data_IF_077807703359
#
_entry.id   IF_077807703359
#
_cell.length_a   1.000
_cell.length_b   1.000
_cell.length_c   1.000
_cell.angle_alpha   90.00
_cell.angle_beta   90.00
_cell.angle_gamma   90.00
#
_symmetry.space_group_name_H-M   'P 1'
#
loop_
_entity.id
_entity.type
_entity.pdbx_description
1 polymer ?
#
# COMPACT_ATOMS: atom_id res chain seq x y z
N UNK A 1 -38.61 -12.21 -9.40
CA UNK A 1 -37.65 -11.55 -9.99
C UNK A 1 -36.31 -10.90 -9.25
N UNK A 2 -36.64 -11.63 -7.99
CA UNK A 2 -35.90 -11.10 -6.83
C UNK A 2 -34.36 -11.94 -6.85
N UNK A 3 -34.10 -13.01 -7.17
CA UNK A 3 -32.86 -14.00 -6.87
C UNK A 3 -31.83 -13.42 -7.53
N UNK A 4 -32.13 -13.31 -8.47
CA UNK A 4 -31.12 -12.50 -9.60
C UNK A 4 -29.98 -11.34 -8.82
N UNK A 5 -31.17 -9.91 -8.63
CA UNK A 5 -30.78 -9.09 -7.64
C UNK A 5 -29.98 -9.44 -6.34
N UNK A 6 -30.09 -10.40 -5.64
CA UNK A 6 -29.39 -10.50 -4.38
C UNK A 6 -27.98 -11.39 -4.72
N UNK A 7 -27.63 -12.21 -5.98
CA UNK A 7 -26.85 -12.78 -6.15
C UNK A 7 -26.09 -11.68 -6.78
N UNK A 8 -26.35 -10.64 -7.55
CA UNK A 8 -25.88 -9.60 -8.52
C UNK A 8 -25.11 -8.58 -7.02
N UNK A 9 -25.38 -8.42 -5.79
CA UNK A 9 -24.98 -7.87 -4.79
C UNK A 9 -24.25 -8.66 -3.65
N UNK A 10 -24.58 -10.08 -3.67
CA UNK A 10 -23.40 -10.69 -2.89
C UNK A 10 -22.33 -10.49 -3.86
N UNK A 11 -22.36 -10.74 -5.38
CA UNK A 11 -20.60 -10.76 -5.98
C UNK A 11 -20.01 -9.29 -5.82
N UNK A 12 -20.87 -8.25 -5.59
CA UNK A 12 -20.27 -6.80 -5.99
C UNK A 12 -19.92 -6.71 -4.81
N UNK A 13 -20.43 -7.13 -3.13
CA UNK A 13 -20.23 -7.24 -1.79
C UNK A 13 -19.14 -8.09 -1.67
N UNK A 14 -18.65 -9.65 -2.32
CA UNK A 14 -17.52 -10.26 -2.34
C UNK A 14 -16.06 -9.36 -3.20
N UNK A 15 -16.99 -8.79 -4.10
CA UNK A 15 -15.73 -8.08 -5.20
C UNK A 15 -14.97 -6.74 -4.27
N UNK A 16 -16.48 -6.27 -3.15
CA UNK A 16 -15.61 -5.04 -2.64
C UNK A 16 -14.96 -5.75 -1.15
N UNK A 17 -15.19 -6.60 -0.67
CA UNK A 17 -15.00 -7.59 0.59
C UNK A 17 -13.34 -7.94 0.49
N UNK A 18 -12.89 -8.45 -1.37
CA UNK A 18 -11.52 -8.93 -1.17
C UNK A 18 -10.62 -7.83 -0.98
N UNK A 19 -11.31 -6.40 -1.04
CA UNK A 19 -10.20 -5.36 -0.86
C UNK A 19 -9.67 -4.85 0.75
N UNK A 20 -10.41 -5.36 2.09
CA UNK A 20 -10.20 -5.26 3.15
C UNK A 20 -9.32 -6.76 3.52
N UNK A 21 -9.15 -7.66 3.02
CA UNK A 21 -8.01 -9.02 3.43
C UNK A 21 -6.68 -8.00 3.46
N UNK A 22 -6.52 -7.10 3.24
CA UNK A 22 -4.98 -6.65 3.54
C UNK A 22 -5.27 -6.61 5.37
N UNK A 23 -4.73 -7.13 5.74
CA UNK A 23 -4.51 -6.52 7.07
C UNK A 23 -3.23 -6.35 7.34
N UNK A 24 -3.19 -5.42 8.06
CA UNK A 24 -1.69 -4.11 7.48
C UNK A 24 -0.73 -4.67 8.04
N UNK A 25 0.06 -5.58 6.89
CA UNK A 25 1.34 -6.20 6.35
C UNK A 25 2.59 -5.01 6.36
N UNK A 26 3.31 -4.35 7.15
CA UNK A 26 4.31 -3.61 6.48
C UNK A 26 4.94 -3.77 5.60
N UNK A 27 5.33 -3.52 4.29
CA UNK A 27 5.68 -3.68 3.44
C UNK A 27 7.20 -4.00 3.38
N UNK A 28 7.96 -4.73 2.78
CA UNK A 28 9.16 -5.61 3.39
C UNK A 28 9.95 -4.40 2.61
N UNK A 29 9.39 -3.73 1.53
CA UNK A 29 10.68 -2.83 1.01
C UNK A 29 11.35 -1.88 2.26
N UNK A 30 10.63 -1.61 2.99
CA UNK A 30 10.67 -0.17 4.17
C UNK A 30 11.15 -1.26 5.37
N UNK A 31 12.44 -2.05 5.70
CA UNK A 31 12.24 -2.62 6.50
C UNK A 31 12.54 -2.12 8.42
N UNK A 32 12.66 -0.75 8.00
CA UNK A 32 12.44 -0.15 9.62
C UNK A 32 11.30 0.90 9.96
N UNK A 33 10.63 0.89 9.22
CA UNK A 33 9.27 1.13 9.05
C UNK A 33 8.13 1.03 8.53
N UNK A 34 6.83 1.36 9.14
CA UNK A 34 5.84 0.32 9.04
C UNK A 34 5.05 1.26 7.86
N UNK A 35 5.34 0.46 6.80
CA UNK A 35 4.44 1.50 5.67
C UNK A 35 3.89 -0.18 4.67
N UNK A 36 1.87 0.60 4.65
CA UNK A 36 1.51 -0.32 3.97
C UNK A 36 1.45 -0.86 2.03
N UNK A 37 1.91 -1.92 1.71
CA UNK A 37 1.79 -2.03 0.37
C UNK A 37 0.76 -1.11 -0.47
N UNK A 38 0.71 -1.17 -1.68
CA UNK A 38 0.26 -0.57 -2.23
C UNK A 38 -1.36 -1.55 -3.04
N UNK A 39 -1.98 -0.85 -2.88
CA UNK A 39 -2.68 0.55 -2.84
C UNK A 39 -3.03 1.40 -1.55
N UNK A 40 -3.88 2.06 -1.05
CA UNK A 40 -3.05 3.35 -1.53
C UNK A 40 -1.70 3.93 -2.44
N UNK A 41 -1.26 4.40 -3.26
CA UNK A 41 -0.23 5.22 -3.46
C UNK A 41 0.34 6.12 -2.31
N UNK A 42 1.43 6.15 -1.68
CA UNK A 42 1.70 7.06 -0.70
C UNK A 42 3.09 7.45 -1.07
N UNK A 43 2.80 8.97 -1.12
CA UNK A 43 4.34 9.94 -0.81
C UNK A 43 4.76 9.94 0.22
N UNK A 44 6.28 10.83 0.11
CA UNK A 44 6.65 11.45 1.31
C UNK A 44 6.00 12.26 1.59
N UNK A 45 4.88 13.20 1.57
CA UNK A 45 4.20 13.79 2.41
C UNK A 45 2.81 13.70 3.00
N UNK A 46 2.73 12.33 2.80
CA UNK A 46 1.36 11.61 3.31
C UNK A 46 1.65 10.18 4.47
N UNK A 47 3.07 10.76 4.94
CA UNK A 47 4.17 9.66 5.84
C UNK A 47 4.82 10.69 6.72
N UNK A 48 4.83 10.42 8.47
CA UNK A 48 5.48 11.44 9.34
C UNK A 48 7.32 10.64 8.72
N UNK A 49 7.46 9.57 8.34
CA UNK A 49 9.04 9.18 8.22
C UNK A 49 9.82 9.90 6.94
N UNK A 50 11.15 10.20 7.91
CA UNK A 50 12.43 10.74 6.86
C UNK A 50 13.54 10.17 6.96
N UNK A 51 14.31 9.67 5.95
CA UNK A 51 16.09 8.94 5.73
C UNK A 51 15.75 8.08 6.26
N UNK A 52 14.29 6.93 5.58
CA UNK A 52 14.91 5.74 6.19
C UNK A 52 15.46 4.54 5.25
N UNK A 53 16.11 3.47 5.67
CA UNK A 53 16.38 2.36 4.59
C UNK A 53 15.39 1.95 3.80
N UNK A 54 15.46 1.69 2.10
CA UNK A 54 14.70 1.30 1.28
C UNK A 54 15.15 0.60 0.15
N UNK A 55 14.67 -0.62 0.31
CA UNK A 55 14.92 -1.87 -0.65
C UNK A 55 14.23 -2.06 -1.61
N UNK A 56 15.02 -2.98 -3.06
CA UNK A 56 14.13 -2.70 -4.36
C UNK A 56 13.67 -4.34 -4.55
N UNK A 57 12.41 -3.92 -4.84
CA UNK A 57 11.77 -2.89 -5.54
C UNK A 57 10.90 -2.06 -4.90
N UNK A 58 11.05 -0.48 -4.88
CA UNK A 58 10.40 0.77 -4.37
C UNK A 58 9.38 0.83 -4.62
N UNK A 59 8.06 0.20 -3.98
CA UNK A 59 6.54 0.18 -4.55
C UNK A 59 5.95 1.59 -4.45
N UNK A 60 6.45 2.27 -3.80
CA UNK A 60 6.09 3.91 -3.86
C UNK A 60 7.03 4.57 -4.37
N UNK A 61 8.30 4.34 -4.59
CA UNK A 61 8.91 5.19 -5.41
C UNK A 61 9.80 6.32 -4.10
N UNK A 62 9.68 6.19 -2.91
CA UNK A 62 10.03 7.12 -1.65
C UNK A 62 12.06 7.13 -2.12
N UNK A 63 12.77 6.42 -2.87
CA UNK A 63 13.58 6.26 -2.92
C UNK A 63 13.95 6.54 -4.68
N UNK A 64 14.10 8.12 -4.93
CA UNK A 64 14.48 8.47 -6.47
C UNK A 64 15.33 8.24 -7.07
N UNK A 65 16.23 8.21 -6.47
CA UNK A 65 18.05 8.75 -6.75
C UNK A 65 18.83 7.39 -6.88
N UNK A 66 17.78 6.30 -6.17
CA UNK A 66 18.66 5.09 -5.87
C UNK A 66 19.35 4.35 -4.99
N UNK A 67 19.83 5.31 -4.04
CA UNK A 67 20.89 5.50 -3.18
C UNK A 67 20.89 4.59 -1.94
N UNK A 68 19.33 3.73 -1.50
CA UNK A 68 19.06 2.87 -1.17
C UNK A 68 18.28 4.27 0.61
N UNK A 69 18.20 5.16 0.49
CA UNK A 69 17.44 5.81 1.55
C UNK A 69 15.92 7.03 1.07
N UNK A 70 15.07 6.62 1.62
CA UNK A 70 13.92 6.91 1.11
C UNK A 70 13.17 8.35 1.86
N UNK A 71 12.77 9.10 1.11
CA UNK A 71 12.14 10.18 1.55
C UNK A 71 13.45 11.12 2.14
N UNK A 72 14.34 11.72 1.98
CA UNK A 72 15.38 12.16 2.31
C UNK A 72 15.00 13.68 2.75
N UNK A 73 15.58 14.42 3.30
CA UNK A 73 15.45 15.77 3.82
C UNK A 73 16.59 16.85 3.09
N UNK A 74 17.45 16.25 1.84
CA UNK A 74 18.34 17.24 1.55
C UNK A 74 17.84 18.80 1.61
#
# INVERSE_FOLDING_TARGET
MRPFLTLLIAAIVALFAIQLASAKACDRAYPTVCIAPKPPNLDCKNIPHRNFPVRSPDPHRFDRDRDGIGCETR
#
